data_IF_924497707845
#
_entry.id   IF_924497707845
#
_cell.length_a   1.000
_cell.length_b   1.000
_cell.length_c   1.000
_cell.angle_alpha   90.00
_cell.angle_beta   90.00
_cell.angle_gamma   90.00
#
_symmetry.space_group_name_H-M   'P 1'
#
loop_
_entity.id
_entity.type
_entity.pdbx_description
1 polymer ?
#
# COMPACT_ATOMS: atom_id res chain seq x y z
N UNK A 1 7.04 12.66 -18.02
CA UNK A 1 5.66 11.84 -18.11
C UNK A 1 5.94 11.35 -17.34
N UNK A 2 4.68 10.76 -16.79
CA UNK A 2 4.21 9.97 -15.77
C UNK A 2 4.52 7.90 -16.02
N UNK A 3 5.61 7.51 -15.67
CA UNK A 3 5.39 6.00 -15.80
C UNK A 3 5.10 5.12 -14.37
N UNK A 4 5.21 3.74 -14.98
CA UNK A 4 5.06 2.54 -13.62
C UNK A 4 5.77 1.89 -13.95
N UNK A 5 6.13 0.75 -12.80
CA UNK A 5 7.20 0.25 -12.46
C UNK A 5 6.86 -1.65 -12.64
N UNK A 6 5.34 -1.39 -12.52
CA UNK A 6 4.53 -3.06 -13.00
C UNK A 6 3.61 -2.85 -13.34
N UNK A 7 2.66 -4.16 -13.15
CA UNK A 7 1.31 -4.55 -13.32
C UNK A 7 0.30 -3.25 -12.37
N UNK A 8 -0.47 -3.14 -13.15
CA UNK A 8 -1.58 -2.10 -12.03
C UNK A 8 -2.65 -2.99 -11.97
N UNK A 9 -3.31 -3.00 -10.38
CA UNK A 9 -3.80 -3.91 -10.09
C UNK A 9 -5.52 -3.18 -10.02
N UNK A 10 -6.34 -3.69 -9.18
CA UNK A 10 -7.51 -3.49 -10.08
C UNK A 10 -8.19 -1.99 -9.25
N UNK A 11 -7.68 -1.41 -8.32
CA UNK A 11 -8.08 -0.80 -7.63
C UNK A 11 -7.51 0.51 -8.21
N UNK A 12 -6.31 0.62 -8.73
CA UNK A 12 -5.86 1.46 -10.03
C UNK A 12 -6.56 1.76 -11.55
N UNK A 13 -6.67 0.32 -11.65
CA UNK A 13 -7.34 0.32 -13.57
C UNK A 13 -9.07 0.94 -12.92
N UNK A 14 -9.65 0.42 -11.90
CA UNK A 14 -10.89 1.08 -11.61
C UNK A 14 -10.79 2.86 -11.77
N UNK A 15 -9.35 3.59 -10.73
CA UNK A 15 -9.46 5.08 -10.78
C UNK A 15 -8.85 5.44 -12.13
N UNK A 16 -8.40 5.02 -13.36
CA UNK A 16 -8.06 5.57 -14.48
C UNK A 16 -9.04 5.53 -14.97
N UNK A 17 -10.27 4.43 -15.41
CA UNK A 17 -10.95 4.60 -15.73
C UNK A 17 -12.47 5.33 -15.30
N UNK A 18 -12.57 5.66 -14.47
CA UNK A 18 -13.29 6.55 -13.57
C UNK A 18 -12.96 8.04 -14.27
N UNK A 19 -11.53 8.40 -13.74
CA UNK A 19 -10.55 9.66 -14.60
C UNK A 19 -10.93 9.59 -16.37
N UNK A 20 -10.86 8.58 -16.36
CA UNK A 20 -10.60 9.02 -17.95
C UNK A 20 -9.11 8.85 -18.37
N UNK A 21 -8.75 8.26 -17.80
CA UNK A 21 -7.18 8.67 -17.63
C UNK A 21 -6.31 7.48 -18.31
N UNK A 22 -5.38 7.86 -18.96
CA UNK A 22 -4.66 6.60 -20.03
C UNK A 22 -3.41 5.74 -18.52
N UNK A 23 -3.55 4.86 -19.00
CA UNK A 23 -2.36 4.17 -17.92
C UNK A 23 -0.67 4.12 -18.35
N UNK A 24 -0.04 5.24 -17.57
CA UNK A 24 1.42 5.06 -17.64
C UNK A 24 1.80 4.09 -18.20
N UNK A 25 3.19 4.41 -18.77
CA UNK A 25 3.70 3.52 -19.93
C UNK A 25 4.85 2.86 -18.68
N UNK A 26 4.51 1.64 -18.72
CA UNK A 26 5.20 0.46 -18.08
C UNK A 26 7.00 0.55 -18.35
N UNK A 27 7.65 0.77 -17.23
CA UNK A 27 8.92 1.64 -17.63
C UNK A 27 10.00 0.62 -16.24
N UNK A 28 10.96 -0.12 -16.86
CA UNK A 28 11.79 -1.04 -15.47
C UNK A 28 13.23 -0.30 -15.74
N UNK A 29 13.19 0.56 -16.59
CA UNK A 29 14.89 1.02 -16.93
C UNK A 29 14.84 2.54 -16.87
N UNK A 30 15.26 3.57 -16.46
CA UNK A 30 15.39 4.63 -16.27
C UNK A 30 16.99 5.80 -16.25
N UNK A 31 18.11 4.47 -16.76
CA UNK A 31 19.15 4.73 -16.79
C UNK A 31 19.52 6.00 -17.59
N UNK A 32 20.59 7.13 -17.65
CA UNK A 32 20.53 8.50 -17.95
C UNK A 32 19.53 9.03 -17.97
N UNK A 33 18.09 8.80 -17.55
CA UNK A 33 17.09 9.84 -17.78
C UNK A 33 17.36 10.27 -16.20
N UNK A 34 16.74 11.96 -16.35
CA UNK A 34 15.96 12.71 -14.88
C UNK A 34 14.81 12.40 -14.28
N UNK A 35 14.54 11.92 -13.11
CA UNK A 35 13.73 11.37 -12.94
C UNK A 35 13.09 12.08 -11.22
N UNK A 36 12.21 12.00 -11.37
CA UNK A 36 11.45 12.75 -9.53
C UNK A 36 10.87 11.07 -9.12
N UNK A 37 11.01 10.87 -7.70
CA UNK A 37 10.39 9.71 -6.96
C UNK A 37 9.01 10.10 -6.48
N UNK A 38 8.31 9.14 -6.74
CA UNK A 38 6.97 9.94 -5.96
C UNK A 38 6.18 8.35 -5.23
N UNK A 39 5.59 9.02 -4.00
CA UNK A 39 5.59 7.74 -2.98
C UNK A 39 6.53 6.89 -2.58
N UNK A 40 7.79 7.27 -2.87
CA UNK A 40 9.40 6.00 -2.01
C UNK A 40 10.46 7.37 -2.12
N UNK A 41 11.11 6.96 -1.41
CA UNK A 41 12.66 7.23 -0.91
C UNK A 41 13.67 6.38 -0.49
N UNK A 42 13.40 4.68 -0.82
CA UNK A 42 13.86 3.55 -0.30
C UNK A 42 14.11 3.00 -1.72
N UNK A 43 15.76 3.01 -2.08
CA UNK A 43 16.17 2.38 -3.62
C UNK A 43 15.85 1.30 -3.79
N UNK A 44 15.57 0.60 -2.94
CA UNK A 44 15.15 -1.18 -3.11
C UNK A 44 13.93 -1.08 -3.70
N UNK A 45 13.06 -0.09 -3.96
CA UNK A 45 11.78 0.35 -4.97
C UNK A 45 11.67 0.98 -5.86
N UNK A 46 13.07 1.18 -6.16
CA UNK A 46 13.00 2.29 -7.88
C UNK A 46 13.60 0.95 -8.49
N UNK A 47 13.80 1.45 -10.16
CA UNK A 47 14.17 0.80 -10.97
C UNK A 47 15.50 0.05 -10.30
N UNK A 48 15.94 -1.03 -11.32
CA UNK A 48 17.23 -1.81 -10.76
C UNK A 48 19.01 -0.85 -11.01
N UNK A 49 18.25 -0.26 -11.70
CA UNK A 49 19.50 0.85 -12.73
C UNK A 49 19.05 2.44 -12.10
N UNK A 50 18.36 2.52 -11.32
CA UNK A 50 18.07 4.22 -10.44
C UNK A 50 18.98 4.68 -10.12
N UNK A 51 20.30 4.16 -10.00
CA UNK A 51 21.98 4.84 -9.84
C UNK A 51 22.73 5.62 -10.95
N UNK A 52 22.00 4.90 -12.23
CA UNK A 52 22.45 5.69 -13.36
C UNK A 52 21.63 6.81 -13.88
N UNK A 53 20.30 7.04 -12.96
CA UNK A 53 19.50 8.13 -13.39
C UNK A 53 20.12 9.26 -12.42
N UNK A 54 19.84 10.66 -12.81
CA UNK A 54 19.69 12.02 -12.35
C UNK A 54 18.43 12.40 -11.44
N UNK A 55 18.56 12.02 -10.38
CA UNK A 55 16.99 11.93 -9.21
C UNK A 55 16.75 13.85 -8.95
N UNK A 56 15.92 14.07 -9.82
CA UNK A 56 15.91 15.71 -9.71
C UNK A 56 14.95 16.35 -7.92
N UNK A 57 14.06 14.82 -8.02
CA UNK A 57 13.58 15.32 -6.71
C UNK A 57 12.39 14.59 -6.18
N UNK A 58 12.04 14.43 -4.84
CA UNK A 58 10.84 13.85 -4.15
C UNK A 58 9.72 14.65 -3.79
N UNK A 59 8.80 13.66 -4.13
CA UNK A 59 7.48 13.92 -3.26
C UNK A 59 6.84 12.69 -2.33
N UNK A 60 6.68 12.85 -0.96
CA UNK A 60 6.48 11.29 -0.51
C UNK A 60 6.16 11.86 0.69
N UNK A 61 5.35 10.80 1.49
CA UNK A 61 4.78 10.68 2.46
C UNK A 61 5.09 9.55 3.61
N UNK A 62 6.35 8.45 3.49
CA UNK A 62 6.87 7.66 4.07
C UNK A 62 7.80 8.63 5.11
N UNK A 63 8.83 7.60 5.67
CA UNK A 63 10.07 7.95 6.65
C UNK A 63 11.21 8.18 5.30
N UNK A 64 11.89 9.24 5.35
CA UNK A 64 12.88 9.54 4.29
C UNK A 64 13.75 8.02 4.06
N UNK A 65 14.13 7.29 2.83
CA UNK A 65 14.75 6.23 2.86
C UNK A 65 15.82 6.33 2.70
N UNK A 66 16.60 5.73 1.43
CA UNK A 66 18.33 5.70 1.32
C UNK A 66 18.78 6.37 0.32
N UNK A 67 17.76 6.67 -0.42
CA UNK A 67 17.90 7.56 -1.29
C UNK A 67 19.25 8.47 -1.49
N UNK A 68 20.37 8.83 -2.26
CA UNK A 68 21.42 9.61 -2.11
C UNK A 68 21.49 10.63 -3.81
N UNK A 69 21.96 11.74 -3.70
CA UNK A 69 22.05 12.24 -4.85
C UNK A 69 23.54 13.16 -4.85
N UNK A 70 24.23 13.06 -5.70
CA UNK A 70 25.61 13.91 -5.76
C UNK A 70 25.30 15.17 -6.37
N UNK A 71 24.13 15.69 -6.24
CA UNK A 71 24.04 17.80 -7.41
C UNK A 71 22.79 17.70 -5.65
N UNK A 72 22.61 18.61 -5.15
CA UNK A 72 20.95 18.99 -4.26
C UNK A 72 20.00 18.81 -5.09
N UNK A 73 18.76 17.57 -4.47
CA UNK A 73 17.55 17.61 -5.18
C UNK A 73 16.68 18.56 -4.24
N UNK A 74 15.13 18.64 -4.87
CA UNK A 74 14.28 19.25 -4.36
C UNK A 74 13.05 17.90 -3.42
N UNK A 75 12.69 18.05 -2.42
CA UNK A 75 12.32 17.04 -1.28
C UNK A 75 11.15 18.05 -0.64
N UNK A 76 9.84 17.26 -0.92
CA UNK A 76 8.65 17.40 0.03
C UNK A 76 7.88 15.79 0.46
N UNK A 77 8.62 16.18 1.83
CA UNK A 77 7.91 14.92 2.67
C UNK A 77 7.41 15.58 4.03
N UNK A 78 6.01 14.95 3.77
CA UNK A 78 5.10 14.89 4.95
C UNK A 78 4.43 14.23 5.44
N UNK A 79 4.33 14.12 6.74
CA UNK A 79 3.71 13.00 7.74
C UNK A 79 1.73 13.38 7.78
N UNK A 80 1.39 13.12 6.03
CA UNK A 80 0.13 12.65 5.93
C UNK A 80 -0.33 11.15 5.81
N UNK A 81 -1.48 11.48 5.04
CA UNK A 81 -2.11 9.94 4.46
C UNK A 81 -1.86 9.25 4.02
N UNK A 82 -1.60 10.09 2.76
CA UNK A 82 -1.20 9.89 1.05
C UNK A 82 -0.55 10.96 0.56
N UNK A 83 1.03 10.82 -0.42
CA UNK A 83 1.23 11.78 -1.49
C UNK A 83 0.92 12.58 -2.00
N UNK A 84 -0.53 12.32 -2.75
CA UNK A 84 -1.19 12.80 -3.69
C UNK A 84 -1.72 14.34 -2.56
N UNK A 85 -2.04 14.47 -1.02
CA UNK A 85 -1.92 15.44 -0.64
C UNK A 85 -0.96 16.59 -0.71
N UNK A 86 -0.08 15.79 -0.55
CA UNK A 86 1.49 16.99 -0.93
C UNK A 86 1.32 17.46 -2.16
N UNK A 87 1.63 16.66 -3.18
CA UNK A 87 1.33 17.24 -4.70
C UNK A 87 -0.18 18.14 -4.96
N UNK A 88 -0.72 18.30 -3.88
CA UNK A 88 -1.99 18.92 -4.11
C UNK A 88 -1.70 20.63 -3.35
N UNK A 89 -1.57 20.42 -2.05
CA UNK A 89 -0.49 21.38 -1.36
C UNK A 89 0.52 22.09 -2.60
N UNK A 90 1.43 21.17 -3.22
CA UNK A 90 2.30 21.89 -4.18
C UNK A 90 1.67 22.74 -5.26
N UNK A 91 0.47 21.97 -5.69
CA UNK A 91 0.02 22.89 -6.88
C UNK A 91 -0.62 24.06 -6.72
N UNK A 92 -1.28 24.02 -5.07
CA UNK A 92 -1.74 25.20 -4.55
C UNK A 92 -0.56 26.35 -4.53
N UNK A 93 0.64 26.44 -3.73
CA UNK A 93 1.50 26.39 -3.70
C UNK A 93 2.19 27.04 -4.67
N UNK A 94 2.59 26.60 -5.50
CA UNK A 94 3.07 27.06 -7.30
C UNK A 94 2.10 27.71 -7.93
N UNK A 95 0.54 28.09 -7.07
CA UNK A 95 -0.73 28.75 -7.82
C UNK A 95 -0.65 27.95 -9.21
N UNK A 96 -0.64 26.51 -9.79
CA UNK A 96 -1.09 25.74 -10.90
C UNK A 96 -2.46 24.93 -10.62
N UNK A 97 -2.98 25.47 -11.28
CA UNK A 97 -4.67 25.06 -11.87
C UNK A 97 -4.67 23.32 -11.82
N UNK A 98 -5.32 22.86 -11.43
CA UNK A 98 -5.82 21.56 -10.99
C UNK A 98 -6.66 20.90 -11.91
N UNK A 99 -6.83 20.39 -12.94
CA UNK A 99 -8.16 20.04 -13.78
C UNK A 99 -8.96 19.25 -13.16
N UNK A 100 -10.01 18.39 -13.75
CA UNK A 100 -10.79 17.44 -13.11
C UNK A 100 -10.75 16.33 -13.12
N UNK A 101 -10.00 15.78 -14.36
CA UNK A 101 -9.24 14.85 -14.53
C UNK A 101 -8.38 14.43 -13.32
N UNK A 102 -7.36 15.69 -13.31
CA UNK A 102 -6.24 15.43 -12.67
C UNK A 102 -6.86 15.32 -10.65
N UNK A 103 -8.33 15.98 -10.54
CA UNK A 103 -8.38 16.02 -9.13
C UNK A 103 -8.92 14.59 -8.88
N UNK A 104 -9.87 14.15 -9.62
CA UNK A 104 -10.63 12.59 -9.54
C UNK A 104 -9.16 11.99 -8.94
N UNK A 105 -8.25 11.78 -9.76
CA UNK A 105 -6.66 11.04 -9.65
C UNK A 105 -6.56 11.01 -8.31
N UNK A 106 -6.07 12.55 -7.34
CA UNK A 106 -5.39 13.01 -6.65
C UNK A 106 -6.40 12.40 -5.26
N UNK A 107 -7.63 12.75 -5.66
CA UNK A 107 -9.33 12.35 -4.65
C UNK A 107 -8.73 10.95 -4.29
N UNK A 108 -9.21 10.33 -5.76
CA UNK A 108 -9.21 8.21 -5.35
C UNK A 108 -7.57 7.82 -4.73
N UNK A 109 -6.30 8.70 -5.15
CA UNK A 109 -5.70 7.96 -3.97
C UNK A 109 -5.62 8.44 -3.04
N UNK A 110 -5.77 9.54 -2.33
CA UNK A 110 -6.13 9.69 -0.94
C UNK A 110 -7.26 9.12 -0.46
N UNK A 111 -8.49 8.70 -1.06
CA UNK A 111 -9.31 7.40 -0.40
C UNK A 111 -8.47 6.52 0.04
N UNK A 112 -7.70 5.80 -0.97
CA UNK A 112 -7.25 4.96 -1.26
C UNK A 112 -6.39 4.56 0.06
N UNK A 113 -5.14 5.17 0.27
CA UNK A 113 -4.03 5.21 1.12
C UNK A 113 -4.69 5.46 2.44
N UNK A 114 -5.78 5.92 2.58
CA UNK A 114 -6.68 6.33 3.68
C UNK A 114 -7.78 5.71 4.28
N UNK A 115 -7.77 4.70 3.08
CA UNK A 115 -9.20 3.84 3.37
C UNK A 115 -10.71 4.03 3.56
N UNK A 116 -10.45 5.00 3.23
CA UNK A 116 -11.86 6.26 2.96
C UNK A 116 -12.03 7.26 4.66
N UNK A 117 -10.75 7.42 4.95
CA UNK A 117 -10.12 7.94 6.30
C UNK A 117 -10.14 6.96 7.04
N UNK A 118 -10.83 5.39 7.37
CA UNK A 118 -10.74 4.87 8.29
C UNK A 118 -9.19 4.58 8.61
N UNK A 119 -8.25 4.83 8.24
CA UNK A 119 -6.87 4.45 8.23
C UNK A 119 -6.39 5.23 9.27
N UNK A 120 -5.41 4.96 10.43
CA UNK A 120 -4.35 5.90 11.23
C UNK A 120 -3.36 6.59 10.30
N UNK A 121 -2.76 6.52 9.58
CA UNK A 121 -2.67 7.40 8.65
C UNK A 121 -3.06 8.58 8.30
N UNK A 122 -4.74 8.50 7.78
CA UNK A 122 -5.47 9.54 7.71
C UNK A 122 -4.97 10.91 8.80
N UNK A 123 -4.47 12.54 8.06
CA UNK A 123 -4.83 13.26 9.02
C UNK A 123 -6.33 14.31 8.43
N UNK A 124 -5.72 15.77 8.69
CA UNK A 124 -7.26 16.48 8.60
C UNK A 124 -6.57 17.12 7.77
N UNK A 125 -5.49 17.25 6.83
CA UNK A 125 -5.09 17.83 5.46
C UNK A 125 -5.80 16.95 4.21
N UNK A 126 -5.23 15.79 4.51
CA UNK A 126 -6.05 14.92 3.83
C UNK A 126 -7.61 14.75 3.29
N UNK A 127 -8.26 15.06 4.71
CA UNK A 127 -9.77 15.52 4.16
C UNK A 127 -10.14 16.67 3.80
N UNK A 128 -9.35 17.85 3.61
CA UNK A 128 -9.32 19.10 3.25
C UNK A 128 -9.27 18.84 2.14
N UNK A 129 -8.21 18.23 1.70
CA UNK A 129 -7.69 17.77 0.55
C UNK A 129 -8.61 16.95 -0.81
N UNK A 130 -9.49 15.96 -0.28
CA UNK A 130 -10.10 15.48 -0.73
C UNK A 130 -11.47 16.21 -0.55
N UNK A 131 -11.92 17.02 0.01
CA UNK A 131 -12.72 17.98 0.14
C UNK A 131 -12.98 19.19 -1.14
N UNK A 132 -11.56 19.80 -1.09
CA UNK A 132 -11.39 20.65 -2.08
C UNK A 132 -11.53 19.97 -3.59
N UNK A 133 -10.48 19.05 -3.97
CA UNK A 133 -10.17 17.99 -4.84
C UNK A 133 -11.67 17.55 -5.59
N UNK A 134 -12.90 17.14 -4.70
CA UNK A 134 -14.48 16.81 -5.01
C UNK A 134 -14.85 17.98 -5.59
N UNK A 135 -14.86 18.52 -5.09
CA UNK A 135 -15.22 20.21 -5.43
C UNK A 135 -15.01 20.26 -7.56
N UNK A 136 -13.58 20.25 -7.34
CA UNK A 136 -12.94 20.14 -8.36
C UNK A 136 -13.13 19.01 -9.46
N UNK A 137 -13.57 18.38 -9.28
CA UNK A 137 -13.73 16.63 -9.82
C UNK A 137 -14.92 16.80 -10.18
N UNK A 138 -15.89 17.32 -10.08
CA UNK A 138 -17.09 17.30 -10.07
C UNK A 138 -17.91 16.11 -9.30
N UNK A 139 -17.59 15.74 -8.17
CA UNK A 139 -17.65 14.66 -7.49
C UNK A 139 -18.96 15.05 -6.63
N UNK A 140 -20.33 14.93 -6.25
CA UNK A 140 -21.25 15.10 -5.34
C UNK A 140 -21.19 14.11 -3.74
N UNK A 141 -21.21 13.05 -4.30
CA UNK A 141 -21.24 11.68 -3.11
C UNK A 141 -19.88 11.33 -3.26
N UNK A 142 -19.49 12.23 -2.33
CA UNK A 142 -18.06 11.74 -1.75
C UNK A 142 -18.38 9.92 -1.42
N UNK A 143 -18.85 9.81 -0.76
CA UNK A 143 -19.45 8.37 0.13
C UNK A 143 -19.23 7.10 -0.95
N UNK A 144 -20.20 7.42 -1.87
CA UNK A 144 -20.39 6.19 -2.55
C UNK A 144 -19.46 6.16 -3.45
N UNK A 145 -18.44 7.21 -3.85
CA UNK A 145 -17.42 7.43 -4.55
C UNK A 145 -16.55 6.52 -3.81
N UNK A 146 -16.15 6.64 -2.38
CA UNK A 146 -15.17 6.01 -1.46
C UNK A 146 -15.65 4.62 -1.84
N UNK A 147 -17.25 4.25 -1.66
CA UNK A 147 -17.43 2.83 -1.45
C UNK A 147 -17.17 1.92 -2.93
N UNK A 148 -17.33 2.58 -3.67
CA UNK A 148 -16.97 2.02 -4.85
C UNK A 148 -15.61 1.23 -5.23
N UNK A 149 -14.30 2.45 -4.76
CA UNK A 149 -13.31 2.41 -5.51
C UNK A 149 -12.62 1.39 -3.75
N UNK A 150 -13.59 1.31 -3.02
CA UNK A 150 -12.75 0.26 -1.76
C UNK A 150 -13.36 -1.01 -2.42
N UNK A 151 -14.80 -1.31 -2.60
CA UNK A 151 -15.09 -2.60 -3.71
C UNK A 151 -13.99 -3.19 -4.92
N UNK A 152 -13.70 -2.14 -5.31
CA UNK A 152 -12.75 -2.39 -6.46
C UNK A 152 -11.55 -2.77 -5.96
N UNK A 153 -11.12 -1.95 -4.70
CA UNK A 153 -10.01 -2.36 -3.89
C UNK A 153 -9.72 -3.95 -3.22
N UNK A 154 -10.97 -3.76 -2.50
CA UNK A 154 -11.34 -5.45 -2.30
C UNK A 154 -11.42 -6.37 -3.04
N UNK A 155 -11.54 -6.45 -4.17
CA UNK A 155 -11.62 -7.16 -5.54
C UNK A 155 -10.73 -8.24 -5.70
N UNK A 156 -11.60 -9.60 -4.95
CA UNK A 156 -10.10 -10.73 -5.05
C UNK A 156 -10.23 -11.81 -6.18
N UNK A 157 -11.62 -11.77 -6.84
CA UNK A 157 -12.26 -13.09 -7.94
C UNK A 157 -11.12 -12.93 -8.50
N UNK A 158 -11.02 -14.42 -8.73
CA UNK A 158 -9.97 -14.77 -10.00
C UNK A 158 -8.56 -14.86 -10.09
N UNK A 159 -8.38 -14.34 -8.04
CA UNK A 159 -6.89 -14.23 -7.56
C UNK A 159 -6.57 -15.81 -7.09
N UNK A 160 -5.34 -16.12 -7.27
CA UNK A 160 -5.24 -17.50 -6.80
C UNK A 160 -4.56 -17.00 -5.27
N UNK A 161 -4.39 -18.10 -4.05
CA UNK A 161 -3.98 -17.45 -2.75
C UNK A 161 -2.62 -17.59 -2.90
N UNK A 162 -1.39 -17.67 -3.20
CA UNK A 162 -0.16 -17.13 -4.13
C UNK A 162 0.09 -15.96 -4.29
N UNK A 163 -1.30 -15.43 -5.46
CA UNK A 163 -1.04 -14.31 -5.91
C UNK A 163 -1.65 -12.75 -4.99
N UNK A 164 -2.80 -13.26 -3.60
CA UNK A 164 -2.99 -12.71 -2.82
C UNK A 164 -1.74 -11.69 -1.58
N UNK A 165 -1.39 -13.60 -1.54
CA UNK A 165 -0.07 -12.98 -0.47
C UNK A 165 0.99 -12.35 -0.97
N UNK A 166 1.03 -12.41 -2.46
CA UNK A 166 2.43 -11.85 -3.43
C UNK A 166 2.22 -10.25 -3.35
N UNK A 167 0.49 -10.14 -3.66
CA UNK A 167 0.38 -8.49 -3.94
C UNK A 167 0.98 -7.37 -2.94
N UNK A 168 1.07 -7.30 -1.71
CA UNK A 168 1.47 -7.00 -0.69
C UNK A 168 2.19 -7.45 0.31
N UNK A 169 3.36 -8.27 -0.14
CA UNK A 169 4.57 -9.27 0.75
C UNK A 169 5.24 -8.73 0.71
N UNK A 170 6.19 -8.40 2.11
CA UNK A 170 7.73 -7.90 2.70
C UNK A 170 8.21 -8.88 3.32
N UNK A 171 9.28 -8.84 2.88
CA UNK A 171 10.55 -9.09 3.44
C UNK A 171 11.09 -8.43 4.69
N UNK A 172 11.60 -9.09 5.74
CA UNK A 172 12.17 -8.72 6.87
C UNK A 172 13.29 -9.44 7.55
N UNK A 173 14.16 -8.63 7.30
CA UNK A 173 15.25 -9.66 8.47
C UNK A 173 15.54 -9.42 9.91
N UNK A 174 15.16 -10.05 10.77
CA UNK A 174 14.97 -10.06 12.06
C UNK A 174 15.08 -11.25 13.09
N UNK A 175 16.12 -10.99 14.32
CA UNK A 175 16.91 -11.96 14.81
C UNK A 175 17.53 -13.08 14.25
N UNK A 176 18.34 -12.90 13.16
CA UNK A 176 19.02 -13.36 12.41
C UNK A 176 18.56 -14.48 11.52
N UNK A 177 17.39 -14.62 10.75
CA UNK A 177 16.49 -15.04 9.94
C UNK A 177 15.62 -13.96 9.29
N UNK A 178 15.30 -14.84 8.17
CA UNK A 178 13.86 -13.96 7.66
C UNK A 178 12.60 -14.15 7.67
N UNK A 179 11.97 -13.32 7.52
CA UNK A 179 10.65 -13.01 7.93
C UNK A 179 9.95 -12.86 6.87
N UNK A 180 8.49 -13.41 6.42
CA UNK A 180 7.84 -12.52 5.17
C UNK A 180 6.24 -12.04 5.73
N UNK A 181 6.11 -10.77 5.74
CA UNK A 181 4.53 -10.32 6.24
C UNK A 181 3.79 -9.83 4.90
N UNK A 182 2.36 -10.57 4.20
CA UNK A 182 1.33 -10.42 3.65
C UNK A 182 0.46 -9.29 3.75
N UNK A 183 -0.59 -8.48 3.34
CA UNK A 183 -1.85 -7.66 3.76
C UNK A 183 -2.69 -7.99 2.77
N UNK A 184 -3.48 -8.90 2.95
CA UNK A 184 -4.81 -8.76 1.71
C UNK A 184 -6.13 -7.94 2.16
N UNK A 185 -6.36 -7.00 1.86
CA UNK A 185 -7.31 -5.73 2.45
C UNK A 185 -8.93 -6.78 1.66
N UNK A 186 -9.79 -6.62 2.38
CA UNK A 186 -10.91 -7.30 2.22
C UNK A 186 -12.55 -6.42 2.70
N UNK A 187 -13.37 -6.34 1.73
CA UNK A 187 -14.71 -5.86 2.12
C UNK A 187 -15.04 -6.65 3.73
N UNK A 188 -15.01 -7.79 4.03
CA UNK A 188 -15.52 -9.01 4.32
C UNK A 188 -14.86 -9.89 4.88
N UNK A 189 -14.33 -10.38 5.50
CA UNK A 189 -13.28 -11.68 5.92
C UNK A 189 -13.66 -12.94 5.19
N UNK A 190 -15.37 -12.86 5.18
CA UNK A 190 -15.75 -14.26 4.47
C UNK A 190 -15.67 -14.36 2.76
N UNK A 191 -14.75 -13.24 2.44
CA UNK A 191 -14.44 -13.20 1.49
C UNK A 191 -13.62 -14.70 1.05
N UNK A 192 -12.43 -14.87 1.76
CA UNK A 192 -11.45 -15.60 1.53
C UNK A 192 -11.90 -16.89 2.35
N UNK A 193 -12.85 -17.42 3.12
CA UNK A 193 -13.31 -18.15 3.67
C UNK A 193 -13.23 -20.21 2.85
N UNK A 194 -12.83 -19.55 1.37
CA UNK A 194 -13.34 -21.08 0.73
C UNK A 194 -11.50 -20.67 0.15
N UNK A 195 -10.60 -20.44 0.57
CA UNK A 195 -9.26 -20.20 0.29
C UNK A 195 -8.39 -20.53 1.46
N UNK A 196 -8.85 -20.32 2.50
CA UNK A 196 -7.69 -20.08 4.07
C UNK A 196 -6.93 -21.41 3.68
N UNK A 197 -7.64 -22.99 3.60
CA UNK A 197 -6.25 -23.96 3.45
C UNK A 197 -5.06 -23.83 2.46
N UNK A 198 -5.99 -22.55 1.06
CA UNK A 198 -4.64 -22.72 0.08
C UNK A 198 -3.74 -21.66 0.61
N UNK A 199 -4.23 -20.27 1.44
CA UNK A 199 -3.05 -19.48 1.93
C UNK A 199 -2.62 -20.00 3.05
N UNK A 200 -2.78 -20.63 3.90
CA UNK A 200 -1.94 -21.96 5.15
C UNK A 200 -1.10 -22.46 3.92
N UNK A 201 -1.25 -23.42 3.30
CA UNK A 201 -0.62 -24.01 2.55
C UNK A 201 0.64 -22.89 1.53
N UNK A 202 0.43 -21.92 0.84
CA UNK A 202 1.30 -21.15 0.32
C UNK A 202 2.17 -20.12 1.55
N UNK A 203 1.69 -19.99 2.77
CA UNK A 203 2.86 -19.26 3.67
C UNK A 203 3.63 -20.35 4.24
N UNK A 204 3.14 -21.90 4.20
CA UNK A 204 4.16 -23.46 4.43
C UNK A 204 4.94 -23.48 3.56
N UNK A 205 4.64 -23.37 2.23
CA UNK A 205 5.66 -23.63 1.01
C UNK A 205 6.36 -22.48 1.18
N UNK A 206 6.44 -21.52 1.51
CA UNK A 206 6.80 -20.03 1.39
C UNK A 206 8.20 -20.26 2.14
N UNK A 207 7.62 -20.75 3.91
CA UNK A 207 8.63 -21.11 4.80
C UNK A 207 9.67 -21.89 4.23
N UNK A 208 9.42 -23.45 3.51
CA UNK A 208 10.34 -24.28 3.11
C UNK A 208 11.64 -24.31 1.64
N UNK A 209 10.53 -22.92 1.14
CA UNK A 209 11.49 -23.02 -0.15
C UNK A 209 12.20 -21.84 0.01
N UNK A 210 12.35 -21.00 0.36
CA UNK A 210 12.92 -19.71 1.12
C UNK A 210 13.55 -19.86 2.18
N UNK A 211 13.76 -20.57 3.18
CA UNK A 211 14.36 -20.92 4.40
C UNK A 211 13.94 -20.05 5.34
N UNK A 212 12.48 -19.51 5.25
CA UNK A 212 12.24 -18.32 6.35
C UNK A 212 11.70 -19.18 8.05
N UNK A 213 11.88 -18.20 8.86
CA UNK A 213 11.52 -18.66 10.25
C UNK A 213 10.39 -18.25 10.16
N UNK A 214 9.42 -17.45 9.36
CA UNK A 214 7.52 -17.24 9.76
C UNK A 214 7.69 -16.73 8.57
N UNK A 215 6.43 -17.00 8.23
CA UNK A 215 5.68 -16.34 6.82
C UNK A 215 4.34 -16.37 8.04
N UNK A 216 3.60 -15.31 7.57
CA UNK A 216 2.01 -14.67 7.94
C UNK A 216 1.38 -13.53 6.71
N UNK A 217 0.41 -13.84 6.74
CA UNK A 217 -0.69 -12.61 5.65
C UNK A 217 -1.98 -12.66 6.91
N UNK A 218 -1.83 -10.95 6.97
CA UNK A 218 -2.93 -10.17 7.43
C UNK A 218 -4.04 -10.61 6.36
N UNK A 219 -5.12 -10.78 6.59
CA UNK A 219 -6.82 -10.82 6.53
C UNK A 219 -7.31 -9.85 6.77
N UNK A 220 -7.42 -8.79 6.06
CA UNK A 220 -8.09 -7.12 6.96
C UNK A 220 -9.18 -6.81 6.62
N UNK A 221 -10.55 -6.98 7.29
CA UNK A 221 -11.80 -6.28 6.89
C UNK A 221 -11.40 -4.85 6.68
N UNK A 222 -11.21 -4.06 5.88
CA UNK A 222 -11.01 -2.60 6.29
C UNK A 222 -12.30 -2.04 6.62
N UNK A 223 -14.06 -2.43 6.48
CA UNK A 223 -14.55 -1.84 7.25
C UNK A 223 -15.18 -1.91 8.49
N UNK A 224 -14.53 -3.21 9.28
CA UNK A 224 -14.65 -3.30 10.64
C UNK A 224 -13.33 -3.09 11.30
N UNK A 225 -12.12 -2.91 10.73
CA UNK A 225 -10.79 -2.85 10.83
C UNK A 225 -10.35 -4.07 12.32
N UNK A 226 -11.02 -5.16 11.65
CA UNK A 226 -10.59 -6.47 12.03
C UNK A 226 -9.60 -7.26 10.68
N UNK A 227 -8.35 -7.68 11.82
CA UNK A 227 -7.18 -8.93 11.05
C UNK A 227 -7.32 -10.04 11.40
N UNK A 228 -7.46 -10.93 10.74
CA UNK A 228 -7.62 -12.17 10.77
C UNK A 228 -6.20 -12.72 10.47
N UNK A 229 -5.23 -13.10 11.45
CA UNK A 229 -3.76 -13.49 10.90
C UNK A 229 -3.84 -14.97 10.48
N UNK A 230 -3.11 -15.30 9.50
CA UNK A 230 -2.66 -16.45 9.43
C UNK A 230 -1.02 -16.29 9.32
N UNK A 231 -0.43 -17.80 9.42
CA UNK A 231 0.48 -17.42 10.22
C UNK A 231 1.20 -19.20 9.81
N UNK A 232 3.01 -19.44 9.34
CA UNK A 232 3.34 -20.45 9.36
C UNK A 232 5.03 -20.36 10.10
N UNK A 233 5.46 -21.12 9.85
CA UNK A 233 6.99 -21.61 10.21
C UNK A 233 7.72 -21.81 11.54
N UNK A 234 8.64 -21.96 11.92
CA UNK A 234 9.69 -22.44 13.18
C UNK A 234 8.86 -21.51 14.33
N UNK A 235 9.03 -20.12 14.16
CA UNK A 235 8.48 -19.81 15.19
C UNK A 235 6.56 -19.27 15.37
N UNK A 236 5.89 -20.35 14.79
CA UNK A 236 4.51 -20.09 15.09
C UNK A 236 4.36 -20.54 15.99
N UNK A 237 4.67 -21.19 16.58
CA UNK A 237 4.03 -21.83 18.27
C UNK A 237 4.02 -20.85 19.32
N UNK A 238 5.05 -19.78 19.45
CA UNK A 238 5.04 -18.32 19.81
C UNK A 238 3.61 -17.47 19.76
N UNK A 239 2.85 -17.71 18.55
CA UNK A 239 1.48 -16.94 18.73
C UNK A 239 0.45 -17.78 18.86
N UNK A 240 0.87 -19.18 19.26
CA UNK A 240 -0.60 -19.95 19.66
C UNK A 240 -1.33 -19.50 20.70
N UNK A 241 -0.61 -18.61 21.69
CA UNK A 241 -1.08 -18.31 23.08
C UNK A 241 -2.25 -17.55 22.93
N UNK A 242 -2.25 -16.16 21.69
CA UNK A 242 -3.00 -14.97 21.20
C UNK A 242 -4.10 -16.18 20.20
N UNK A 243 -4.25 -17.04 19.98
CA UNK A 243 -5.40 -17.84 19.58
C UNK A 243 -6.56 -17.37 20.89
N UNK A 244 -7.87 -17.78 19.70
CA UNK A 244 -9.18 -17.91 20.14
C UNK A 244 -9.95 -19.13 19.28
N UNK A 245 -10.33 -20.05 20.09
CA UNK A 245 -10.77 -21.02 18.91
C UNK A 245 -10.05 -20.95 17.25
N UNK A 246 -8.69 -21.54 17.56
CA UNK A 246 -7.22 -21.74 16.58
C UNK A 246 -7.57 -20.63 15.67
N UNK A 247 -8.00 -19.64 16.19
CA UNK A 247 -8.01 -18.21 15.39
C UNK A 247 -7.16 -17.09 15.99
N UNK A 248 -6.41 -16.24 15.13
CA UNK A 248 -6.01 -15.06 15.88
C UNK A 248 -5.86 -13.69 15.10
N UNK A 249 -7.09 -13.18 16.01
CA UNK A 249 -8.28 -12.18 15.50
C UNK A 249 -7.06 -10.33 16.38
N UNK A 250 -7.07 -9.34 15.21
CA UNK A 250 -6.47 -8.41 15.81
C UNK A 250 -7.22 -7.30 16.09
N UNK A 251 -7.80 -6.88 16.70
CA UNK A 251 -8.67 -5.62 16.48
C UNK A 251 -7.93 -3.96 16.38
N UNK A 252 -8.83 -3.74 15.79
CA UNK A 252 -8.38 -2.19 15.24
C UNK A 252 -7.18 -2.35 14.45
N UNK A 253 -6.55 -2.91 14.07
CA UNK A 253 -5.94 -3.27 13.04
C UNK A 253 -6.32 -3.65 11.63
N UNK A 254 -5.68 -2.65 10.82
CA UNK A 254 -5.63 -2.00 9.21
C UNK A 254 -4.13 -1.97 8.72
N UNK A 255 -3.37 -1.69 9.36
CA UNK A 255 -1.77 -1.79 8.81
C UNK A 255 -0.73 -2.12 9.26
N UNK A 256 -0.45 -3.07 8.52
CA UNK A 256 1.35 -3.76 8.51
C UNK A 256 2.57 -3.23 9.38
N UNK A 257 2.08 -2.07 8.47
CA UNK A 257 3.62 -1.37 8.72
C UNK A 257 3.71 -0.22 10.30
N UNK A 258 2.62 -0.19 10.86
CA UNK A 258 1.57 0.87 11.75
C UNK A 258 1.75 -0.28 13.11
N UNK A 259 1.23 -1.23 12.66
CA UNK A 259 0.24 -2.01 13.66
C UNK A 259 1.11 -3.63 13.73
N UNK A 260 0.47 -4.19 12.49
CA UNK A 260 0.94 -5.54 12.29
C UNK A 260 2.38 -5.92 12.90
N UNK A 261 3.17 -5.70 11.96
CA UNK A 261 4.74 -5.81 11.72
C UNK A 261 5.42 -5.86 13.57
N UNK A 262 5.14 -4.14 13.72
CA UNK A 262 5.41 -3.93 15.24
C UNK A 262 5.47 -4.74 16.32
N UNK A 263 3.82 -5.25 16.48
CA UNK A 263 3.00 -6.25 16.91
C UNK A 263 3.59 -7.34 17.05
N UNK A 264 3.87 -8.53 15.78
CA UNK A 264 4.46 -9.14 15.82
C UNK A 264 6.15 -9.27 15.95
N UNK A 265 7.02 -8.21 16.01
CA UNK A 265 8.46 -8.09 16.56
C UNK A 265 8.60 -8.29 18.18
N UNK A 266 7.57 -8.28 18.70
CA UNK A 266 7.47 -7.87 19.84
C UNK A 266 7.32 -9.25 20.32
N UNK A 267 6.02 -9.96 19.62
CA UNK A 267 5.51 -11.51 19.89
C UNK A 267 6.73 -12.27 19.51
N UNK A 268 7.41 -12.33 18.42
CA UNK A 268 8.16 -13.02 18.01
C UNK A 268 9.66 -13.20 18.44
N UNK A 269 10.33 -12.12 19.55
CA UNK A 269 11.57 -11.90 20.16
C UNK A 269 11.64 -13.01 20.70
#
# INVERSE_FOLDING_TARGET
MPIRQGEINRETQHILEVAGAEVPELRTSVAGETVWLVDYSDLAQAPDDIAEAEIAGIVDHHRLGDVMTVNPMEAWIWPVGCTNTVLFNMFKIEGHEITPQIAKLMMSAILSDTVGFASPTCTQKDKDAVAELAAIADVQDVDAFTKDLLIAKTNIEGLSAAELVEKDLKGYPFNGRDVVVGQVELATLEQVDGMIDALEADLEARCANDNLAFAAVMLTDITTAQTRLLYKGEWAEKLVKHEKDGMLMMENTLSRKKQGWPWLQTELA
#
